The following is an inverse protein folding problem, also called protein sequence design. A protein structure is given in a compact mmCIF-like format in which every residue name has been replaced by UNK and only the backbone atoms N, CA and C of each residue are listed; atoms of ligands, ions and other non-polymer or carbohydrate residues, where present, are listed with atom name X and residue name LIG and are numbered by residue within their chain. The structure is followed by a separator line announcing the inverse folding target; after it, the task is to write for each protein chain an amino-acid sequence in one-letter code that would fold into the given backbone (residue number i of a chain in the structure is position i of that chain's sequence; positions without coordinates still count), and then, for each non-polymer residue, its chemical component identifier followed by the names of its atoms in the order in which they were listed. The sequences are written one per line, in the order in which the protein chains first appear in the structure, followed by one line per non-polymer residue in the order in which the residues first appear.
data_IF_670802272521
#
_entry.id   IF_670802272521
#
_cell.length_a   1.000
_cell.length_b   1.000
_cell.length_c   1.000
_cell.angle_alpha   90.00
_cell.angle_beta   90.00
_cell.angle_gamma   90.00
#
_symmetry.space_group_name_H-M   'P 1'
#
loop_
_entity.id
_entity.type
_entity.pdbx_description
1 polymer ?
#
# COMPACT_ATOMS: atom_id res chain seq x y z
N UNK A 1 -15.11 -1.38 4.15
CA UNK A 1 -14.24 0.02 4.04
C UNK A 1 -13.47 -0.47 2.85
N UNK A 2 -13.52 0.66 1.83
CA UNK A 2 -12.78 0.63 0.79
C UNK A 2 -11.71 1.71 0.63
N UNK A 3 -10.28 2.00 0.23
CA UNK A 3 -9.68 2.83 -0.02
C UNK A 3 -9.01 2.42 -1.60
N UNK A 4 -9.00 4.03 -1.92
CA UNK A 4 -8.53 3.75 -3.45
C UNK A 4 -7.37 4.82 -3.33
N UNK A 5 -6.17 4.34 -3.47
CA UNK A 5 -4.99 5.58 -3.90
C UNK A 5 -4.68 5.74 -4.82
N UNK A 6 -4.33 6.51 -5.73
CA UNK A 6 -4.22 7.26 -6.88
C UNK A 6 -2.74 7.96 -7.27
N UNK A 7 -2.44 7.92 -8.61
CA UNK A 7 -1.19 8.29 -8.98
C UNK A 7 -0.05 7.86 -8.17
N UNK A 8 0.15 6.62 -7.84
CA UNK A 8 1.23 6.34 -7.34
C UNK A 8 2.14 5.94 -8.16
N UNK A 9 3.85 5.80 -7.57
CA UNK A 9 5.23 4.96 -8.35
C UNK A 9 4.87 3.77 -7.16
N UNK A 10 4.42 2.75 -7.93
CA UNK A 10 4.94 1.71 -7.21
C UNK A 10 5.73 0.36 -7.28
N UNK A 11 6.88 0.03 -6.14
CA UNK A 11 7.54 -0.93 -6.46
C UNK A 11 6.40 -2.47 -6.10
N UNK A 12 6.48 -3.18 -7.27
CA UNK A 12 6.52 -4.50 -7.31
C UNK A 12 6.43 -5.70 -8.03
N UNK A 13 7.56 -6.20 -7.92
CA UNK A 13 9.31 -5.82 -7.74
C UNK A 13 9.42 -4.45 -8.28
N UNK A 14 9.37 -4.23 -9.87
CA UNK A 14 9.76 -3.66 -10.71
C UNK A 14 9.06 -2.24 -10.49
N UNK A 15 9.41 -1.37 -10.91
CA UNK A 15 8.37 0.47 -10.42
C UNK A 15 7.40 -0.05 -11.94
N UNK A 16 6.31 0.69 -11.49
CA UNK A 16 5.39 0.50 -12.05
C UNK A 16 4.65 2.18 -11.72
N UNK A 17 4.64 2.92 -12.98
CA UNK A 17 4.53 4.65 -12.56
C UNK A 17 3.34 4.55 -12.71
N UNK A 18 2.61 5.45 -12.19
CA UNK A 18 1.63 6.05 -11.64
C UNK A 18 0.09 5.00 -12.36
N UNK A 19 0.37 4.27 -11.09
CA UNK A 19 -0.83 3.37 -11.03
C UNK A 19 -1.74 3.55 -9.69
N UNK A 20 -2.76 3.19 -9.33
CA UNK A 20 -3.93 3.23 -8.52
C UNK A 20 -4.21 1.91 -8.13
N UNK A 21 -4.01 2.04 -6.71
CA UNK A 21 -4.37 0.72 -6.14
C UNK A 21 -5.53 0.90 -5.01
N UNK A 22 -6.59 -0.13 -5.26
CA UNK A 22 -7.60 -0.16 -4.43
C UNK A 22 -7.42 -1.91 -3.24
N UNK A 23 -7.53 -0.73 -2.11
CA UNK A 23 -7.67 -1.95 -0.98
C UNK A 23 -9.01 -1.91 -0.40
N UNK A 24 -9.64 -3.48 -0.17
CA UNK A 24 -10.91 -3.54 0.26
C UNK A 24 -10.28 -4.01 1.44
N UNK A 25 -10.53 -4.00 2.89
CA UNK A 25 -10.24 -4.23 4.31
C UNK A 25 -8.75 -4.53 4.26
N UNK A 26 -8.23 -5.86 4.48
CA UNK A 26 -6.99 -6.01 4.90
C UNK A 26 -6.43 -6.76 3.42
N UNK A 27 -6.71 -6.38 2.12
CA UNK A 27 -6.69 -6.91 1.36
C UNK A 27 -6.00 -6.34 -0.78
N UNK A 28 -5.10 -6.35 -1.41
CA UNK A 28 -4.95 -5.59 -2.51
C UNK A 28 -6.97 -6.18 -3.23
N UNK A 29 -7.42 -5.41 -4.01
CA UNK A 29 -8.58 -5.84 -4.84
C UNK A 29 -8.30 -5.64 -6.14
N UNK A 30 -7.70 -4.45 -6.28
CA UNK A 30 -7.16 -4.16 -7.61
C UNK A 30 -5.59 -3.45 -7.58
N UNK A 31 -4.84 -3.83 -9.12
CA UNK A 31 -4.17 -2.60 -8.95
C UNK A 31 -4.43 -2.50 -10.79
N UNK A 32 -4.27 -0.91 -11.33
CA UNK A 32 -4.39 -0.23 -12.62
C UNK A 32 -4.37 0.39 -13.02
N UNK A 33 -5.20 1.16 -14.10
CA UNK A 33 -5.03 2.32 -14.21
C UNK A 33 -6.64 3.31 -13.99
N UNK A 34 -6.68 4.44 -13.83
CA UNK A 34 -7.81 5.21 -13.98
C UNK A 34 -8.64 4.18 -12.88
N UNK A 35 -8.57 3.76 -11.78
CA UNK A 35 -9.74 2.94 -11.36
C UNK A 35 -10.30 4.26 -10.36
N UNK A 36 -12.01 3.62 -10.59
CA UNK A 36 -13.16 4.20 -9.91
C UNK A 36 -13.98 3.16 -9.39
N UNK A 37 -14.85 3.94 -8.30
CA UNK A 37 -15.77 2.97 -7.61
C UNK A 37 -17.40 3.42 -7.54
N UNK A 38 -18.39 2.86 -7.92
CA UNK A 38 -19.69 3.24 -8.07
C UNK A 38 -19.68 5.03 -6.73
N UNK A 39 -20.34 5.89 -6.77
CA UNK A 39 -20.64 7.02 -6.32
C UNK A 39 -21.24 6.53 -4.89
N UNK A 40 -22.18 5.34 -5.02
CA UNK A 40 -23.02 4.93 -3.61
C UNK A 40 -22.20 3.90 -2.59
N UNK A 41 -20.87 3.46 -3.32
CA UNK A 41 -19.74 2.89 -2.22
C UNK A 41 -19.13 3.73 -1.22
N UNK A 42 -19.21 3.48 0.16
CA UNK A 42 -18.89 4.10 1.34
C UNK A 42 -17.28 3.89 1.15
N UNK A 43 -16.43 4.64 1.26
CA UNK A 43 -15.19 4.59 1.10
C UNK A 43 -13.99 6.00 0.43
N UNK A 44 -12.52 6.02 1.25
CA UNK A 44 -12.03 7.21 0.82
C UNK A 44 -10.99 6.67 -0.42
N UNK A 45 -10.74 7.84 -0.83
CA UNK A 45 -9.57 8.36 -2.48
C UNK A 45 -8.28 8.89 -1.62
N UNK A 46 -7.24 8.20 -2.34
CA UNK A 46 -5.66 9.28 -1.19
C UNK A 46 -5.39 9.86 -2.86
N UNK A 47 -5.13 10.78 -3.31
CA UNK A 47 -3.73 10.98 -4.21
C UNK A 47 -2.90 11.03 -3.37
N UNK A 48 -1.98 10.16 -4.31
CA UNK A 48 -0.53 10.23 -4.15
C UNK A 48 0.48 11.11 -4.66
N UNK A 49 -0.29 11.81 -5.44
CA UNK A 49 0.77 12.94 -6.13
C UNK A 49 2.29 12.59 -7.08
N UNK A 50 2.31 11.46 -7.13
CA UNK A 50 3.89 10.53 -8.09
C UNK A 50 4.02 10.03 -6.38
N UNK A 51 4.01 10.13 -5.45
CA UNK A 51 5.07 9.63 -4.37
C UNK A 51 5.13 8.03 -4.63
N UNK A 52 6.07 7.65 -3.92
CA UNK A 52 6.14 6.05 -3.68
C UNK A 52 5.29 5.36 -2.60
N UNK A 53 5.14 4.12 -3.45
CA UNK A 53 4.15 3.08 -2.74
C UNK A 53 4.76 1.87 -2.81
N UNK A 54 5.46 1.27 -1.35
CA UNK A 54 6.12 0.13 -1.40
C UNK A 54 5.27 -0.76 -0.68
N UNK A 55 5.79 -2.55 -0.65
CA UNK A 55 5.38 -2.82 0.18
C UNK A 55 5.83 -2.99 1.69
N UNK A 56 5.00 -2.75 2.87
CA UNK A 56 5.71 -2.78 4.22
C UNK A 56 6.61 -3.62 4.62
N UNK A 57 7.91 -3.48 5.04
CA UNK A 57 9.17 -4.50 5.06
C UNK A 57 8.51 -5.19 6.36
N UNK A 58 9.34 -6.48 5.67
CA UNK A 58 9.32 -7.79 6.68
C UNK A 58 10.50 -7.67 7.16
N UNK A 59 10.76 -7.44 8.55
CA UNK A 59 11.93 -7.97 9.13
C UNK A 59 12.06 -9.67 9.98
N UNK A 60 12.90 -10.41 9.51
CA UNK A 60 12.61 -11.25 9.62
C UNK A 60 13.89 -11.62 11.14
N UNK A 61 14.59 -10.77 11.43
CA UNK A 61 15.87 -10.91 12.82
C UNK A 61 15.02 -9.58 13.61
N UNK A 62 14.61 -9.97 14.78
CA UNK A 62 14.29 -8.97 15.46
C UNK A 62 14.14 -9.85 17.08
N UNK A 63 15.38 -9.11 17.76
CA UNK A 63 15.23 -9.60 19.04
C UNK A 63 13.72 -8.80 19.71
N UNK A 64 12.19 -8.97 19.55
CA UNK A 64 11.81 -7.79 19.84
C UNK A 64 11.20 -7.73 21.60
N UNK A 65 11.87 -8.84 22.36
CA UNK A 65 12.23 -7.68 23.45
C UNK A 65 13.57 -7.94 24.37
N UNK A 66 14.38 -7.98 23.57
CA UNK A 66 15.67 -7.91 24.30
C UNK A 66 16.62 -9.03 23.83
N UNK A 67 18.25 -8.85 23.52
CA UNK A 67 18.94 -9.97 23.11
C UNK A 67 19.77 -10.40 23.96
N UNK A 68 20.06 -10.01 25.33
CA UNK A 68 20.77 -9.78 26.30
C UNK A 68 22.05 -9.85 25.80
N UNK A 69 22.99 -9.24 26.73
CA UNK A 69 24.27 -8.76 26.06
C UNK A 69 25.24 -8.04 27.41
N UNK A 70 24.37 -7.63 28.70
CA UNK A 70 24.65 -6.67 29.37
C UNK A 70 25.19 -7.91 30.51
N UNK A 71 26.78 -7.71 30.84
CA UNK A 71 27.49 -8.65 31.73
C UNK A 71 27.84 -7.09 33.55
#
# INVERSE_FOLDING_TARGET
MWTLIKNAKIFAPELLQERDLLLVGNRIAALGDDLSLPPYANGEIYDLNGHYLVPGFIDAHVHICGGGGEA
#
